data_IF_408728421634
#
_entry.id   IF_408728421634
#
_cell.length_a   1.000
_cell.length_b   1.000
_cell.length_c   1.000
_cell.angle_alpha   90.00
_cell.angle_beta   90.00
_cell.angle_gamma   90.00
#
_symmetry.space_group_name_H-M   'P 1'
#
loop_
_entity.id
_entity.type
_entity.pdbx_description
1 polymer ?
#
# COMPACT_ATOMS: atom_id res chain seq x y z
N UNK A 1 4.93 -2.48 2.07
CA UNK A 1 5.31 -1.58 1.13
C UNK A 1 5.71 0.11 1.64
N UNK A 2 5.05 0.97 1.81
CA UNK A 2 4.94 2.10 2.52
C UNK A 2 6.03 1.70 4.10
N UNK A 3 5.21 0.65 4.94
CA UNK A 3 5.73 1.14 5.97
C UNK A 3 7.12 0.35 5.88
N UNK A 4 7.66 -0.04 5.16
CA UNK A 4 9.24 -0.71 4.92
C UNK A 4 9.93 0.23 4.51
N UNK A 5 9.44 1.04 3.61
CA UNK A 5 10.01 2.39 3.26
C UNK A 5 10.57 3.37 4.18
N UNK A 6 9.38 3.03 5.43
CA UNK A 6 9.12 4.62 6.20
C UNK A 6 10.18 4.14 7.18
N UNK A 7 10.75 2.98 7.64
CA UNK A 7 11.77 2.63 8.46
C UNK A 7 13.38 3.29 7.50
N UNK A 8 13.97 4.07 8.55
CA UNK A 8 14.78 4.93 8.33
C UNK A 8 14.60 6.50 8.16
N UNK A 9 13.48 6.73 7.88
CA UNK A 9 12.78 7.96 7.66
C UNK A 9 13.25 8.76 9.04
N UNK A 10 13.36 8.03 10.25
CA UNK A 10 13.82 8.42 11.46
C UNK A 10 15.19 8.83 11.88
N UNK A 11 15.93 8.11 10.51
CA UNK A 11 17.96 8.58 10.55
C UNK A 11 17.64 10.14 10.33
N UNK A 12 17.15 10.61 8.87
CA UNK A 12 17.26 11.59 8.45
C UNK A 12 17.82 12.98 9.21
N UNK A 13 17.34 13.13 10.28
CA UNK A 13 18.00 14.03 11.47
C UNK A 13 19.27 13.40 11.71
N UNK A 14 19.67 12.85 11.84
CA UNK A 14 21.30 11.79 12.17
C UNK A 14 22.12 12.91 11.29
N UNK A 15 21.63 12.14 9.87
CA UNK A 15 22.29 12.22 8.99
C UNK A 15 22.94 13.76 8.33
N UNK A 16 21.42 14.62 8.75
CA UNK A 16 21.70 16.04 8.37
C UNK A 16 23.30 16.61 9.20
N UNK A 17 22.62 16.01 10.77
CA UNK A 17 23.70 16.43 11.71
C UNK A 17 25.01 16.23 11.43
N UNK A 18 25.28 14.88 11.42
CA UNK A 18 26.83 14.29 10.77
C UNK A 18 27.12 15.44 9.59
N UNK A 19 26.08 15.39 8.44
CA UNK A 19 26.43 16.48 7.42
C UNK A 19 27.02 17.59 7.79
N UNK A 20 26.31 18.11 8.51
CA UNK A 20 26.72 19.63 8.71
C UNK A 20 28.61 19.93 9.54
N UNK A 21 29.20 18.49 10.54
CA UNK A 21 29.87 18.45 11.62
C UNK A 21 31.11 18.15 10.03
N UNK A 22 30.79 17.09 9.57
CA UNK A 22 31.88 17.12 8.41
C UNK A 22 31.95 18.33 7.48
N UNK A 23 31.18 19.14 7.12
CA UNK A 23 31.12 20.55 6.29
C UNK A 23 32.00 21.27 7.25
N UNK A 24 31.68 21.05 8.53
CA UNK A 24 32.76 22.12 9.32
C UNK A 24 33.86 21.94 9.65
N UNK A 25 34.50 20.28 9.36
CA UNK A 25 35.58 20.32 9.26
C UNK A 25 36.33 20.26 8.30
N UNK A 26 35.80 20.37 7.02
CA UNK A 26 36.02 20.32 6.00
C UNK A 26 37.02 22.09 5.97
N UNK A 27 35.56 23.18 6.12
CA UNK A 27 35.82 24.51 5.88
C UNK A 27 36.81 24.88 7.01
N UNK A 28 37.80 24.40 7.64
CA UNK A 28 38.99 24.34 8.30
C UNK A 28 40.14 24.16 7.56
N UNK A 29 40.28 22.95 6.87
CA UNK A 29 40.88 22.60 5.42
C UNK A 29 40.87 23.63 3.94
N UNK A 30 39.86 24.06 3.70
CA UNK A 30 39.41 24.85 2.85
C UNK A 30 40.00 26.64 3.14
N UNK A 31 40.55 26.66 4.30
CA UNK A 31 41.34 27.61 4.66
C UNK A 31 42.76 28.01 4.57
N UNK A 32 43.28 27.09 4.15
CA UNK A 32 44.49 26.57 4.66
C UNK A 32 45.46 26.79 3.08
N UNK A 33 44.62 27.98 1.98
CA UNK A 33 45.14 28.12 0.42
C UNK A 33 45.34 27.39 -0.49
N UNK A 34 44.72 25.76 -0.74
CA UNK A 34 44.59 24.79 -1.88
C UNK A 34 42.96 24.65 -1.74
N UNK A 35 42.19 25.55 -1.43
CA UNK A 35 40.42 25.98 -1.46
C UNK A 35 40.29 25.46 -3.44
N UNK A 36 41.10 25.95 -4.08
CA UNK A 36 40.70 26.01 -5.15
C UNK A 36 40.84 24.38 -6.12
N UNK A 37 42.17 23.51 -5.63
CA UNK A 37 42.15 22.45 -6.35
C UNK A 37 40.93 21.76 -5.04
N UNK A 38 40.91 21.83 -3.90
CA UNK A 38 39.97 21.03 -3.00
C UNK A 38 38.73 21.24 -3.70
N UNK A 39 38.01 22.58 -4.42
CA UNK A 39 36.60 22.60 -4.68
C UNK A 39 36.41 22.12 -5.91
N UNK A 40 37.51 22.01 -6.77
CA UNK A 40 37.75 21.30 -8.44
C UNK A 40 36.75 20.00 -8.09
N UNK A 41 38.22 19.11 -7.18
CA UNK A 41 37.82 17.82 -7.13
C UNK A 41 36.91 17.54 -6.52
N UNK A 42 35.86 18.37 -5.52
CA UNK A 42 34.74 18.00 -4.83
C UNK A 42 34.19 18.15 -5.78
N UNK A 43 34.02 18.93 -6.85
CA UNK A 43 32.71 19.55 -7.52
C UNK A 43 32.78 18.16 -8.54
N UNK A 44 34.10 17.43 -9.13
CA UNK A 44 33.95 16.79 -9.99
C UNK A 44 34.19 15.25 -9.29
N UNK A 45 34.19 15.03 -8.38
CA UNK A 45 33.99 14.11 -7.75
C UNK A 45 32.19 13.82 -7.33
N UNK A 46 31.80 14.94 -7.41
CA UNK A 46 30.04 15.19 -6.69
C UNK A 46 29.66 14.68 -8.56
N UNK A 47 29.68 15.05 -9.33
CA UNK A 47 29.33 15.12 -10.73
C UNK A 47 29.54 13.37 -11.05
N UNK A 48 30.80 13.11 -10.61
CA UNK A 48 31.31 11.58 -11.33
C UNK A 48 30.27 10.48 -10.66
N UNK A 49 30.27 10.90 -9.22
CA UNK A 49 28.89 10.09 -8.32
C UNK A 49 27.04 10.37 -8.59
N UNK A 50 27.04 11.27 -9.13
CA UNK A 50 25.87 12.07 -10.28
C UNK A 50 25.86 11.15 -11.17
N UNK A 51 26.35 10.84 -11.95
CA UNK A 51 26.61 10.45 -13.41
C UNK A 51 26.56 8.74 -12.87
N UNK A 52 27.33 8.34 -12.33
CA UNK A 52 27.08 7.14 -12.01
C UNK A 52 26.00 6.35 -11.31
N UNK A 53 25.33 6.92 -10.32
CA UNK A 53 24.10 7.02 -9.91
C UNK A 53 22.46 7.42 -11.16
N UNK A 54 22.90 7.94 -11.90
CA UNK A 54 22.03 8.29 -12.55
C UNK A 54 22.12 7.02 -13.80
N UNK A 55 23.44 6.86 -13.82
CA UNK A 55 23.72 5.19 -14.73
C UNK A 55 23.30 3.66 -13.86
N UNK A 56 23.35 3.90 -12.93
CA UNK A 56 22.79 2.88 -12.18
C UNK A 56 20.93 2.81 -12.15
N UNK A 57 20.32 3.84 -12.57
CA UNK A 57 19.02 3.89 -12.68
C UNK A 57 18.82 3.29 -14.28
N UNK A 58 19.42 3.06 -14.78
CA UNK A 58 18.95 2.27 -16.23
C UNK A 58 20.03 1.47 -16.98
N UNK A 59 20.82 1.76 -16.03
CA UNK A 59 22.06 0.17 -16.86
C UNK A 59 21.12 -0.88 -16.11
N UNK A 60 20.67 -1.79 -17.23
CA UNK A 60 20.01 -3.06 -16.76
C UNK A 60 18.59 -3.20 -17.11
N UNK A 61 18.26 -1.93 -17.94
CA UNK A 61 16.74 -1.91 -18.56
C UNK A 61 16.43 -3.28 -19.33
N UNK A 62 17.61 -3.52 -20.15
CA UNK A 62 17.76 -4.67 -21.18
C UNK A 62 17.28 -6.26 -20.23
N UNK A 63 17.90 -6.38 -18.95
CA UNK A 63 17.83 -7.12 -18.39
C UNK A 63 16.71 -7.09 -17.42
N UNK A 64 15.92 -6.27 -17.24
CA UNK A 64 14.75 -6.16 -17.03
C UNK A 64 13.19 -6.73 -17.71
N UNK A 65 14.01 -5.73 -19.00
CA UNK A 65 13.18 -6.09 -20.36
C UNK A 65 13.08 -7.67 -20.82
N UNK A 66 14.11 -8.33 -20.78
CA UNK A 66 14.39 -9.62 -21.13
C UNK A 66 13.12 -10.73 -19.80
N UNK A 67 13.66 -10.27 -18.40
CA UNK A 67 12.69 -10.76 -17.58
C UNK A 67 11.08 -10.77 -17.97
N UNK A 68 10.74 -9.12 -18.32
CA UNK A 68 9.48 -8.82 -18.92
C UNK A 68 8.90 -10.09 -20.28
N UNK A 69 10.18 -9.96 -21.06
CA UNK A 69 9.40 -10.72 -22.17
C UNK A 69 9.82 -12.19 -21.81
N UNK A 70 10.08 -12.86 -20.75
CA UNK A 70 9.92 -14.44 -19.90
C UNK A 70 8.93 -15.01 -19.71
N UNK A 71 8.12 -13.95 -18.85
CA UNK A 71 7.27 -13.88 -17.75
C UNK A 71 5.65 -13.20 -18.89
N UNK A 72 5.83 -12.74 -19.88
CA UNK A 72 4.27 -12.50 -20.73
C UNK A 72 4.05 -13.23 -21.65
N UNK A 73 4.65 -14.64 -22.01
CA UNK A 73 4.27 -15.39 -22.31
C UNK A 73 3.20 -16.32 -21.85
N UNK A 74 2.00 -16.24 -21.82
CA UNK A 74 1.47 -17.54 -21.16
C UNK A 74 1.92 -18.64 -21.52
N UNK A 75 1.48 -19.71 -20.72
CA UNK A 75 1.76 -20.92 -20.67
C UNK A 75 1.12 -21.62 -21.73
N UNK A 76 1.70 -22.81 -22.88
CA UNK A 76 0.69 -23.71 -23.53
C UNK A 76 -0.28 -23.93 -23.02
N UNK A 77 -1.69 -23.92 -23.45
CA UNK A 77 -2.67 -24.79 -23.03
C UNK A 77 -2.93 -26.23 -23.06
N UNK A 78 -3.37 -26.71 -21.83
CA UNK A 78 -2.94 -28.10 -21.95
C UNK A 78 -4.34 -28.98 -23.09
N UNK A 79 -3.86 -29.02 -23.86
CA UNK A 79 -5.31 -29.86 -24.55
C UNK A 79 -5.10 -31.32 -24.75
N UNK A 80 -4.88 -31.95 -23.38
CA UNK A 80 -5.32 -33.47 -22.74
C UNK A 80 -6.60 -33.88 -22.93
N UNK A 81 -7.96 -32.47 -22.59
CA UNK A 81 -9.35 -32.93 -22.56
C UNK A 81 -10.04 -32.77 -23.61
N UNK A 82 -8.87 -32.08 -24.69
CA UNK A 82 -9.75 -31.62 -26.31
C UNK A 82 -9.34 -32.83 -26.97
N UNK A 83 -10.93 -32.53 -27.91
CA UNK A 83 -10.48 -33.35 -28.70
C UNK A 83 -10.87 -33.09 -30.28
N UNK A 84 -9.64 -32.80 -30.88
CA UNK A 84 -9.52 -32.19 -32.45
C UNK A 84 -9.96 -32.68 -33.42
N UNK A 85 -11.10 -34.01 -33.30
CA UNK A 85 -11.80 -34.52 -34.56
C UNK A 85 -13.14 -33.31 -33.96
N UNK A 86 -13.60 -32.84 -32.99
CA UNK A 86 -14.62 -32.58 -33.24
C UNK A 86 -14.85 -30.73 -33.40
N UNK A 87 -15.30 -30.22 -34.50
CA UNK A 87 -15.25 -28.56 -34.43
C UNK A 87 -14.75 -28.05 -33.43
N UNK A 88 -15.96 -27.99 -32.79
CA UNK A 88 -15.86 -26.93 -31.52
C UNK A 88 -14.41 -26.92 -30.82
N UNK A 89 -13.99 -28.18 -30.93
CA UNK A 89 -12.72 -28.46 -29.69
C UNK A 89 -11.30 -27.24 -30.81
N UNK A 90 -11.04 -28.13 -31.82
CA UNK A 90 -10.29 -27.53 -33.16
C UNK A 90 -10.91 -26.19 -33.22
N UNK A 91 -11.69 -25.31 -33.30
CA UNK A 91 -11.62 -23.86 -33.26
C UNK A 91 -11.25 -23.20 -32.19
N UNK A 92 -11.26 -23.75 -31.21
CA UNK A 92 -10.84 -23.09 -29.83
C UNK A 92 -9.19 -23.50 -29.91
N UNK A 93 -8.94 -25.02 -30.00
CA UNK A 93 -7.45 -25.33 -29.54
C UNK A 93 -6.34 -24.21 -30.49
N UNK A 94 -7.10 -23.64 -32.05
CA UNK A 94 -6.42 -22.79 -33.14
C UNK A 94 -6.34 -21.27 -32.44
N UNK A 95 -7.77 -20.97 -31.53
CA UNK A 95 -7.50 -19.71 -31.27
C UNK A 95 -6.59 -19.54 -29.84
N UNK A 96 -6.32 -20.33 -29.04
CA UNK A 96 -5.33 -20.72 -27.91
C UNK A 96 -4.28 -20.68 -28.97
N UNK A 97 -3.93 -20.97 -29.85
CA UNK A 97 -2.66 -21.15 -30.25
C UNK A 97 -2.33 -20.06 -31.11
N UNK A 98 -3.32 -18.95 -31.95
CA UNK A 98 -3.20 -17.68 -32.12
C UNK A 98 -3.14 -16.43 -31.03
N UNK A 99 -3.50 -16.92 -30.32
CA UNK A 99 -3.21 -16.00 -28.62
C UNK A 99 -1.67 -16.09 -28.08
N UNK A 100 -1.28 -17.39 -28.03
CA UNK A 100 0.20 -17.54 -27.67
C UNK A 100 1.39 -17.92 -28.58
N UNK A 101 1.10 -17.64 -30.01
CA UNK A 101 1.69 -17.07 -31.00
C UNK A 101 1.87 -15.30 -31.06
N UNK A 102 0.91 -14.49 -30.77
CA UNK A 102 0.94 -13.07 -30.79
C UNK A 102 1.62 -12.52 -29.44
N UNK A 103 1.59 -13.33 -28.23
CA UNK A 103 2.15 -13.25 -26.96
C UNK A 103 3.52 -12.94 -27.00
N UNK A 104 4.19 -14.19 -27.88
CA UNK A 104 5.12 -14.90 -28.27
C UNK A 104 6.07 -13.84 -28.97
N UNK A 105 5.31 -13.24 -30.24
CA UNK A 105 5.42 -11.77 -31.22
C UNK A 105 5.63 -10.69 -30.31
N UNK A 106 5.00 -10.36 -28.98
CA UNK A 106 5.06 -9.53 -27.99
C UNK A 106 6.55 -9.35 -27.73
N UNK A 107 6.96 -10.70 -26.95
CA UNK A 107 8.09 -11.29 -26.05
C UNK A 107 9.51 -10.75 -27.00
N UNK A 108 9.30 -11.30 -28.38
CA UNK A 108 10.18 -11.34 -29.13
C UNK A 108 10.39 -9.88 -29.43
N UNK A 109 9.75 -8.68 -29.36
CA UNK A 109 9.45 -7.39 -29.80
C UNK A 109 10.47 -6.95 -28.44
N UNK A 110 10.23 -7.35 -27.38
CA UNK A 110 10.42 -6.52 -26.00
C UNK A 110 11.82 -7.14 -25.95
N UNK A 111 12.43 -8.53 -26.33
CA UNK A 111 13.77 -9.05 -26.59
C UNK A 111 14.37 -8.06 -27.22
N UNK A 112 14.13 -7.22 -28.30
CA UNK A 112 14.50 -6.37 -29.85
C UNK A 112 15.11 -5.19 -28.85
N UNK A 113 13.90 -4.68 -27.83
CA UNK A 113 14.09 -3.94 -27.16
C UNK A 113 15.19 -3.34 -26.18
N UNK A 114 15.24 -4.66 -25.69
CA UNK A 114 16.03 -4.83 -24.53
C UNK A 114 17.75 -4.68 -25.26
N UNK A 115 17.74 -5.78 -26.22
CA UNK A 115 19.08 -5.65 -27.04
C UNK A 115 19.36 -3.88 -27.50
N UNK A 116 18.25 -3.26 -28.26
CA UNK A 116 18.87 -2.19 -28.17
C UNK A 116 19.28 -0.85 -26.78
N UNK A 117 18.25 -0.84 -26.01
CA UNK A 117 18.91 -0.60 -24.28
C UNK A 117 20.39 -0.84 -24.21
N UNK A 118 20.66 -1.81 -24.31
CA UNK A 118 22.47 -2.53 -23.95
C UNK A 118 23.12 -1.55 -24.90
N UNK A 119 22.70 -1.56 -26.53
CA UNK A 119 23.57 -0.98 -27.27
C UNK A 119 23.65 0.63 -26.49
N UNK A 120 22.49 1.06 -26.21
CA UNK A 120 22.39 2.78 -25.97
C UNK A 120 23.89 2.53 -24.58
N UNK A 121 23.60 1.65 -23.48
CA UNK A 121 24.68 1.72 -22.52
C UNK A 121 26.22 1.54 -23.11
N UNK A 122 26.19 0.72 -23.82
CA UNK A 122 27.65 0.30 -24.24
C UNK A 122 28.19 1.81 -24.79
N UNK A 123 27.25 2.52 -26.11
CA UNK A 123 26.99 3.34 -26.55
C UNK A 123 27.80 4.77 -25.61
N UNK A 124 26.92 4.84 -24.85
CA UNK A 124 26.82 5.59 -23.69
C UNK A 124 28.68 5.99 -23.31
N UNK A 125 28.49 4.59 -22.66
CA UNK A 125 30.14 4.49 -21.74
C UNK A 125 31.10 5.19 -22.54
N UNK A 126 31.47 4.49 -24.06
CA UNK A 126 32.06 5.38 -24.60
C UNK A 126 32.36 6.22 -24.90
N UNK A 127 31.33 7.11 -24.65
CA UNK A 127 31.40 8.28 -25.64
C UNK A 127 31.32 9.41 -24.03
N UNK A 128 31.37 8.97 -22.71
CA UNK A 128 31.24 9.82 -21.62
C UNK A 128 32.70 9.26 -21.50
N UNK A 129 33.32 8.42 -21.43
CA UNK A 129 34.82 7.85 -21.25
C UNK A 129 36.10 8.29 -22.43
N UNK A 130 35.36 9.17 -23.65
CA UNK A 130 36.10 9.70 -24.00
C UNK A 130 35.51 11.49 -24.46
N UNK A 131 34.96 11.92 -23.57
CA UNK A 131 34.71 13.31 -23.28
C UNK A 131 35.61 13.74 -22.54
N UNK A 132 35.41 15.02 -22.82
CA UNK A 132 36.59 16.06 -22.40
C UNK A 132 35.79 16.68 -20.64
N UNK A 133 34.67 16.12 -20.57
CA UNK A 133 34.25 16.14 -19.18
C UNK A 133 34.87 15.29 -18.19
N UNK A 134 35.37 13.40 -18.62
CA UNK A 134 36.53 12.81 -18.15
C UNK A 134 37.92 13.24 -17.59
N UNK A 135 38.09 13.82 -18.92
CA UNK A 135 39.51 14.64 -19.05
C UNK A 135 39.53 15.38 -18.14
N UNK A 136 38.60 16.09 -17.61
CA UNK A 136 38.37 17.26 -16.57
C UNK A 136 38.20 16.54 -14.92
N UNK A 137 37.81 15.50 -14.88
CA UNK A 137 37.72 14.58 -13.53
C UNK A 137 39.25 13.97 -13.52
N UNK A 138 39.68 13.45 -14.53
CA UNK A 138 41.16 13.06 -14.52
C UNK A 138 42.24 14.19 -14.13
N UNK A 139 41.96 15.57 -14.48
CA UNK A 139 42.85 16.06 -14.50
C UNK A 139 42.81 16.81 -12.57
N UNK A 140 41.48 17.13 -12.41
CA UNK A 140 41.45 17.12 -10.83
C UNK A 140 41.62 15.94 -9.87
N UNK A 141 41.51 14.80 -10.57
CA UNK A 141 41.91 13.67 -9.51
C UNK A 141 43.69 13.85 -9.44
N UNK A 142 44.40 14.15 -10.61
CA UNK A 142 45.59 14.26 -10.56
C UNK A 142 46.26 15.74 -9.97
N UNK A 143 45.18 16.79 -9.95
CA UNK A 143 45.69 17.52 -9.11
C UNK A 143 45.63 17.38 -7.43
N UNK A 144 44.48 16.80 -7.24
CA UNK A 144 44.33 16.66 -5.65
C UNK A 144 45.78 15.48 -5.29
N UNK A 145 45.82 14.65 -6.21
CA UNK A 145 47.42 13.86 -5.95
C UNK A 145 48.34 14.64 -5.50
N UNK A 146 48.72 15.11 -6.45
CA UNK A 146 49.97 16.24 -6.31
C UNK A 146 50.15 16.82 -5.14
N UNK A 147 48.56 17.68 -4.88
CA UNK A 147 48.49 18.32 -3.86
C UNK A 147 48.39 17.45 -2.19
N UNK A 148 48.16 16.14 -2.25
CA UNK A 148 48.21 15.34 -1.43
C UNK A 148 49.62 14.76 -0.81
N UNK A 149 50.69 14.69 -1.63
CA UNK A 149 52.24 14.62 -1.65
C UNK A 149 52.76 15.72 -1.60
N UNK A 150 52.31 16.56 -1.94
CA UNK A 150 53.29 18.28 -1.25
C UNK A 150 52.54 18.82 -0.06
N UNK A 151 51.70 17.65 0.38
CA UNK A 151 50.76 18.03 2.01
C UNK A 151 52.07 17.35 2.92
N UNK A 152 52.08 15.62 2.51
CA UNK A 152 52.73 15.19 3.24
C UNK A 152 54.23 15.27 3.17
N UNK A 153 55.00 16.00 1.93
CA UNK A 153 56.15 16.35 2.41
C UNK A 153 56.43 17.82 3.27
N UNK A 154 55.61 18.05 3.56
CA UNK A 154 55.52 19.64 3.91
C UNK A 154 55.01 19.60 5.57
N UNK A 155 54.65 18.61 6.38
CA UNK A 155 54.57 18.23 7.83
C UNK A 155 53.35 19.13 7.86
N UNK A 156 52.06 19.17 7.31
CA UNK A 156 50.72 20.33 7.70
C UNK A 156 50.06 19.18 7.22
N UNK A 157 48.79 19.01 8.35
CA UNK A 157 47.63 18.18 8.63
C UNK A 157 47.55 17.01 7.43
N UNK A 158 47.39 15.91 7.94
CA UNK A 158 47.09 14.75 7.36
C UNK A 158 46.34 15.05 5.88
N UNK A 159 46.74 14.65 4.81
CA UNK A 159 46.19 14.78 3.42
C UNK A 159 44.68 14.12 3.75
N UNK A 160 45.10 12.39 4.02
CA UNK A 160 44.36 11.77 4.15
C UNK A 160 43.01 11.85 4.86
N UNK A 161 42.71 12.42 5.95
CA UNK A 161 41.59 12.59 6.44
C UNK A 161 40.97 13.88 5.61
N UNK A 162 41.21 15.02 4.87
CA UNK A 162 40.59 15.50 4.04
C UNK A 162 39.97 14.78 2.97
N UNK A 163 40.92 13.56 2.81
CA UNK A 163 40.02 12.20 1.81
C UNK A 163 38.86 11.75 2.07
N UNK A 164 38.98 11.07 3.56
CA UNK A 164 37.90 10.63 4.49
C UNK A 164 36.56 11.31 4.38
N UNK A 165 36.81 12.68 4.71
CA UNK A 165 35.77 13.49 5.19
C UNK A 165 34.88 14.34 3.81
N UNK A 166 35.87 14.37 2.44
CA UNK A 166 35.04 14.33 1.24
C UNK A 166 33.86 12.98 1.00
N UNK A 167 34.89 11.67 1.30
CA UNK A 167 33.82 10.45 0.88
C UNK A 167 32.89 10.25 1.92
N UNK A 168 32.99 10.66 3.28
CA UNK A 168 31.97 10.98 4.65
C UNK A 168 30.67 11.62 3.50
N UNK A 169 31.44 12.75 3.61
CA UNK A 169 30.15 14.01 3.16
C UNK A 169 29.61 13.57 1.88
N UNK A 170 29.99 12.70 0.91
CA UNK A 170 29.27 12.50 -0.27
C UNK A 170 28.53 11.23 -0.40
N UNK A 171 28.73 10.25 0.83
CA UNK A 171 27.74 8.98 0.81
C UNK A 171 26.61 9.56 2.08
N UNK A 172 26.80 10.86 2.73
CA UNK A 172 26.09 11.41 3.47
C UNK A 172 24.74 11.85 2.95
N UNK A 173 25.18 12.81 2.09
CA UNK A 173 24.59 12.97 1.00
C UNK A 173 23.91 12.37 -0.26
N UNK A 174 24.47 11.49 -0.71
CA UNK A 174 23.52 9.99 -1.30
C UNK A 174 22.93 9.64 -0.37
N UNK A 175 23.33 9.14 0.83
CA UNK A 175 22.02 8.46 1.77
C UNK A 175 20.68 9.67 2.04
N UNK A 176 20.94 10.88 2.06
CA UNK A 176 19.98 11.77 1.97
C UNK A 176 18.82 12.07 1.07
N UNK A 177 19.95 12.10 -0.35
CA UNK A 177 18.78 11.86 -1.41
C UNK A 177 18.08 10.73 -1.70
N UNK A 178 18.64 9.59 -1.45
CA UNK A 178 17.59 8.20 -1.40
C UNK A 178 16.30 8.38 -0.18
N UNK A 179 16.95 8.19 1.26
CA UNK A 179 15.75 9.14 1.51
C UNK A 179 14.44 10.08 1.23
N UNK A 180 14.91 10.88 0.81
CA UNK A 180 14.01 12.05 0.02
C UNK A 180 12.94 11.34 -1.14
N UNK A 181 13.94 10.18 -2.15
CA UNK A 181 13.34 9.39 -2.59
C UNK A 181 11.84 8.56 -2.15
N UNK A 182 12.72 7.74 -1.06
CA UNK A 182 11.46 6.89 -0.62
C UNK A 182 10.13 8.03 0.60
N UNK A 183 10.76 8.65 0.47
CA UNK A 183 9.48 10.11 1.38
C UNK A 183 8.39 10.34 0.30
N UNK A 184 8.88 10.56 -1.06
CA UNK A 184 8.11 10.95 -1.96
C UNK A 184 7.40 9.36 -2.30
N UNK A 185 7.98 8.46 -2.40
CA UNK A 185 7.33 7.04 -2.49
C UNK A 185 6.84 6.78 -1.49
N UNK A 186 6.68 6.68 -0.27
CA UNK A 186 5.93 6.82 0.71
C UNK A 186 4.55 7.87 0.84
N UNK A 187 4.53 8.93 0.38
CA UNK A 187 3.76 10.06 0.01
C UNK A 187 2.53 9.43 -1.14
N UNK A 188 2.79 9.19 -2.09
CA UNK A 188 2.52 8.54 -3.21
C UNK A 188 1.37 7.09 -2.97
N UNK A 189 2.76 6.30 -2.13
CA UNK A 189 1.90 5.07 -2.02
C UNK A 189 1.15 5.25 -0.67
N UNK A 190 0.88 6.25 0.07
CA UNK A 190 -0.23 6.78 0.91
C UNK A 190 -1.37 7.13 0.26
N UNK A 191 -1.21 8.21 -0.01
CA UNK A 191 -1.95 9.02 -1.78
C UNK A 191 -3.03 7.69 -2.19
N UNK A 192 -2.12 6.80 -2.71
CA UNK A 192 -2.71 5.57 -3.79
C UNK A 192 -4.04 4.79 -2.61
N UNK A 193 -3.26 4.85 -1.52
CA UNK A 193 -4.27 3.63 -0.48
C UNK A 193 -5.28 4.35 -0.17
N UNK A 194 -5.30 5.92 0.18
CA UNK A 194 -6.49 6.59 0.72
C UNK A 194 -7.33 6.63 -0.28
N UNK A 195 -6.85 6.67 -1.64
CA UNK A 195 -8.08 6.51 -2.79
C UNK A 195 -8.44 5.44 -3.15
N UNK A 196 -7.63 4.40 -3.00
CA UNK A 196 -8.29 3.05 -3.12
C UNK A 196 -9.41 2.60 -1.91
N UNK A 197 -9.30 3.58 -0.85
CA UNK A 197 -10.22 3.28 0.31
C UNK A 197 -11.36 4.07 0.25
N UNK A 198 -11.36 5.01 -0.29
CA UNK A 198 -12.65 5.91 -1.01
C UNK A 198 -13.47 5.17 -1.87
N UNK A 199 -12.65 4.47 -2.67
CA UNK A 199 -13.42 3.45 -4.15
C UNK A 199 -13.99 2.45 -3.39
N UNK A 200 -13.54 2.09 -2.48
CA UNK A 200 -14.52 0.53 -1.27
C UNK A 200 -15.47 1.36 -0.94
N UNK A 201 -15.31 2.26 -0.33
CA UNK A 201 -16.43 3.02 0.59
C UNK A 201 -17.85 3.35 -0.48
N UNK A 202 -17.36 3.71 -1.49
CA UNK A 202 -18.11 4.13 -2.81
C UNK A 202 -18.96 2.61 -3.29
N UNK A 203 -17.95 1.76 -3.44
CA UNK A 203 -18.80 0.27 -4.20
C UNK A 203 -19.48 0.15 -2.72
N UNK A 204 -19.29 0.18 -1.58
CA UNK A 204 -20.38 -0.21 -0.92
C UNK A 204 -21.36 0.48 -0.71
N UNK A 205 -21.21 1.82 -0.32
CA UNK A 205 -22.60 2.15 -0.57
C UNK A 205 -23.64 2.37 -1.63
N UNK A 206 -23.05 1.72 -3.03
CA UNK A 206 -23.73 1.63 -4.19
C UNK A 206 -23.90 -0.01 -4.23
N UNK A 207 -23.70 -0.54 -3.49
CA UNK A 207 -23.75 -1.89 -3.27
C UNK A 207 -25.21 -1.77 -2.17
N UNK A 208 -25.13 -1.12 -1.27
CA UNK A 208 -26.33 -1.13 -0.47
C UNK A 208 -27.54 -0.60 -0.84
N UNK A 209 -26.72 0.37 -1.84
CA UNK A 209 -28.40 1.18 -2.17
C UNK A 209 -29.15 0.46 -3.37
N UNK A 210 -28.50 -0.26 -4.31
CA UNK A 210 -28.57 -1.16 -5.11
C UNK A 210 -29.40 -2.55 -4.48
N UNK A 211 -29.01 -3.06 -3.26
CA UNK A 211 -30.21 -3.93 -2.67
C UNK A 211 -31.03 -3.09 -2.17
N UNK A 212 -31.50 -2.06 -1.22
CA UNK A 212 -32.48 -1.51 -0.72
C UNK A 212 -33.48 -1.46 -2.35
N UNK A 213 -32.99 -0.58 -3.24
CA UNK A 213 -33.99 -0.55 -4.52
C UNK A 213 -34.53 -1.87 -5.05
N UNK A 214 -33.50 -3.17 -4.94
CA UNK A 214 -34.48 -4.17 -5.64
C UNK A 214 -35.24 -4.66 -4.52
N UNK A 215 -35.02 -4.69 -3.01
CA UNK A 215 -35.81 -5.23 -2.07
C UNK A 215 -37.33 -4.34 -2.39
N UNK A 216 -36.94 -3.08 -2.69
CA UNK A 216 -38.14 -1.67 -2.95
C UNK A 216 -38.92 -2.39 -4.31
N UNK A 217 -38.81 -2.60 -4.92
CA UNK A 217 -39.22 -3.18 -6.17
C UNK A 217 -39.32 -4.48 -6.19
N UNK A 218 -39.24 -6.13 -5.43
CA UNK A 218 -39.48 -6.84 -4.95
C UNK A 218 -41.01 -6.46 -4.10
N UNK A 219 -40.83 -5.96 -3.18
CA UNK A 219 -41.81 -6.05 -2.23
C UNK A 219 -42.67 -4.60 -2.16
N UNK A 220 -42.94 -3.69 -3.27
CA UNK A 220 -43.77 -2.98 -3.84
C UNK A 220 -45.16 -2.99 -3.30
N UNK A 221 -45.56 -4.30 -3.51
CA UNK A 221 -47.03 -4.60 -3.89
C UNK A 221 -46.86 -5.79 -1.99
N UNK A 222 -46.01 -6.04 -1.35
CA UNK A 222 -46.20 -7.29 -0.28
C UNK A 222 -46.76 -6.47 1.12
N UNK A 223 -47.93 -6.60 1.39
CA UNK A 223 -48.23 -6.16 2.57
C UNK A 223 -48.04 -6.80 3.62
N UNK A 224 -47.35 -8.42 3.99
CA UNK A 224 -47.42 -9.17 4.91
C UNK A 224 -45.58 -8.90 5.34
N UNK A 225 -44.61 -8.61 4.29
CA UNK A 225 -43.60 -8.59 4.93
C UNK A 225 -42.57 -7.51 4.34
N UNK A 226 -41.95 -6.64 5.27
CA UNK A 226 -41.20 -5.55 5.16
C UNK A 226 -39.55 -5.54 5.49
N UNK A 227 -38.74 -5.59 4.22
CA UNK A 227 -37.24 -6.12 4.74
C UNK A 227 -36.97 -4.88 4.35
N UNK A 228 -35.97 -3.99 5.24
CA UNK A 228 -35.01 -3.08 5.57
C UNK A 228 -33.80 -3.31 5.88
N UNK A 229 -32.63 -2.72 4.77
CA UNK A 229 -31.27 -3.08 5.17
C UNK A 229 -30.55 -2.25 5.83
N UNK A 230 -29.84 -2.19 7.12
CA UNK A 230 -29.52 -1.49 8.00
C UNK A 230 -27.93 -1.52 7.73
N UNK A 231 -27.40 -0.48 6.91
CA UNK A 231 -25.86 -0.33 6.72
C UNK A 231 -25.33 -0.33 8.31
N UNK A 232 -24.10 -1.05 7.86
CA UNK A 232 -23.19 -1.26 9.06
C UNK A 232 -24.02 -2.10 10.40
N UNK A 233 -24.82 -3.08 10.32
CA UNK A 233 -26.08 -3.20 11.16
C UNK A 233 -26.10 -4.56 11.69
N UNK A 234 -25.19 -5.24 11.10
CA UNK A 234 -24.68 -6.71 11.53
C UNK A 234 -23.96 -6.73 13.16
N UNK A 235 -24.40 -6.41 14.44
CA UNK A 235 -23.85 -5.93 15.39
C UNK A 235 -23.60 -7.74 16.34
N UNK A 236 -24.29 -8.65 15.74
CA UNK A 236 -24.19 -9.57 16.54
C UNK A 236 -22.13 -10.29 16.17
N UNK A 237 -21.90 -10.11 15.12
CA UNK A 237 -20.77 -10.68 14.34
C UNK A 237 -19.87 -9.73 14.69
N UNK A 238 -19.68 -8.41 14.99
CA UNK A 238 -18.93 -6.79 14.89
C UNK A 238 -17.65 -7.31 16.07
N UNK A 239 -18.45 -7.90 17.67
CA UNK A 239 -17.30 -7.91 18.24
C UNK A 239 -16.27 -9.28 17.72
N UNK A 240 -16.73 -10.34 17.33
CA UNK A 240 -15.61 -11.60 17.25
C UNK A 240 -15.45 -11.13 15.96
N UNK A 241 -15.01 -10.33 14.75
CA UNK A 241 -14.27 -9.82 14.01
C UNK A 241 -13.53 -8.60 14.11
N UNK A 242 -14.13 -7.94 15.38
CA UNK A 242 -13.17 -7.01 16.04
C UNK A 242 -11.84 -7.89 16.73
N UNK A 243 -12.39 -8.82 17.47
CA UNK A 243 -11.27 -9.24 18.29
C UNK A 243 -10.36 -10.40 17.86
N UNK A 244 -10.82 -10.66 16.88
CA UNK A 244 -10.38 -11.88 15.48
C UNK A 244 -9.03 -10.97 14.84
N UNK A 245 -9.71 -9.56 14.28
CA UNK A 245 -8.33 -8.68 13.63
C UNK A 245 -7.21 -8.27 14.74
N UNK A 246 -7.74 -8.36 15.85
CA UNK A 246 -6.48 -7.51 17.15
C UNK A 246 -6.00 -9.04 17.21
N UNK A 247 -6.28 -10.21 17.38
CA UNK A 247 -5.94 -11.31 17.76
C UNK A 247 -6.15 -11.59 18.94
N UNK A 248 -7.19 -11.17 19.79
CA UNK A 248 -7.60 -11.81 20.70
C UNK A 248 -9.26 -12.16 20.75
N UNK A 249 -9.11 -13.28 20.83
CA UNK A 249 -10.71 -14.14 20.49
C UNK A 249 -10.92 -14.18 21.80
N UNK A 250 -10.02 -14.88 23.07
CA UNK A 250 -10.32 -15.63 24.22
C UNK A 250 -11.10 -14.87 25.37
N UNK A 251 -12.24 -13.50 24.91
CA UNK A 251 -12.42 -13.08 25.69
C UNK A 251 -11.75 -11.93 26.52
N UNK A 252 -10.95 -11.47 26.71
CA UNK A 252 -9.82 -10.70 27.28
C UNK A 252 -10.49 -9.31 26.43
N UNK A 253 -9.73 -7.94 27.71
CA UNK A 253 -10.06 -6.52 27.48
C UNK A 253 -11.43 -6.41 27.04
N UNK A 254 -12.75 -6.74 27.70
CA UNK A 254 -13.94 -6.56 27.97
C UNK A 254 -14.76 -4.90 28.08
N UNK A 255 -13.34 -4.76 29.16
CA UNK A 255 -14.27 -3.69 29.30
C UNK A 255 -12.99 -2.49 28.19
N UNK A 256 -12.36 -2.20 27.62
CA UNK A 256 -12.06 -1.43 26.44
C UNK A 256 -12.55 -2.33 24.77
N UNK A 257 -12.39 -3.13 25.04
CA UNK A 257 -13.49 -3.64 23.51
C UNK A 257 -15.05 -3.26 23.75
N UNK A 258 -15.40 -4.17 24.61
CA UNK A 258 -17.05 -3.95 24.67
C UNK A 258 -17.83 -4.48 23.87
N UNK A 259 -19.20 -4.41 23.83
CA UNK A 259 -19.72 -4.88 22.72
C UNK A 259 -20.71 -3.64 22.66
N UNK A 260 -21.75 -4.16 21.10
CA UNK A 260 -22.41 -2.94 20.44
C UNK A 260 -23.27 -1.90 21.35
N UNK A 261 -23.86 -2.89 22.68
CA UNK A 261 -25.22 -2.47 23.17
C UNK A 261 -24.69 -2.11 24.43
N UNK A 262 -23.30 -2.28 24.59
CA UNK A 262 -22.65 -2.13 26.65
C UNK A 262 -22.14 -0.90 26.25
N UNK A 263 -20.40 -1.10 26.78
CA UNK A 263 -19.58 -0.01 26.93
C UNK A 263 -18.27 -0.22 26.03
N UNK A 264 -17.23 0.46 26.03
CA UNK A 264 -16.42 0.13 25.35
C UNK A 264 -16.10 1.12 24.08
N UNK A 265 -15.00 0.19 23.32
CA UNK A 265 -14.99 0.81 21.70
C UNK A 265 -15.55 0.23 20.67
N UNK A 266 -16.58 -0.56 20.91
CA UNK A 266 -17.76 -1.20 20.18
C UNK A 266 -18.83 -0.68 20.66
N UNK A 267 -19.28 0.01 21.43
CA UNK A 267 -20.11 0.80 22.06
C UNK A 267 -20.42 2.14 21.27
N UNK A 268 -19.04 2.38 21.55
CA UNK A 268 -18.88 4.06 20.80
C UNK A 268 -19.49 3.65 19.19
N UNK A 269 -19.03 2.82 18.66
CA UNK A 269 -19.45 2.69 16.67
C UNK A 269 -21.01 2.85 16.94
N UNK A 270 -21.80 2.82 17.49
CA UNK A 270 -23.37 2.69 17.50
C UNK A 270 -23.78 4.09 18.11
N UNK A 271 -23.18 4.59 19.35
CA UNK A 271 -23.61 5.73 20.28
C UNK A 271 -23.96 7.02 18.75
N UNK A 272 -25.12 7.37 19.58
CA UNK A 272 -25.97 8.93 18.58
C UNK A 272 -25.79 8.21 17.19
N UNK A 273 -25.72 7.13 16.58
CA UNK A 273 -25.49 6.29 15.40
C UNK A 273 -26.83 6.76 14.51
N UNK A 274 -27.86 7.81 14.27
CA UNK A 274 -29.01 8.03 13.63
C UNK A 274 -28.74 7.81 11.88
N UNK A 275 -27.47 7.73 11.35
CA UNK A 275 -27.28 7.80 10.26
C UNK A 275 -25.91 7.02 9.57
N UNK A 276 -25.77 6.51 8.58
CA UNK A 276 -24.78 5.78 7.71
C UNK A 276 -23.64 6.80 8.05
N UNK A 277 -23.07 7.55 8.21
CA UNK A 277 -21.97 8.68 8.11
C UNK A 277 -21.70 8.86 9.39
N UNK A 278 -22.61 8.39 10.18
CA UNK A 278 -22.28 8.82 11.79
C UNK A 278 -21.34 7.06 12.09
N UNK A 279 -22.19 6.25 12.12
CA UNK A 279 -21.31 5.45 12.13
C UNK A 279 -19.77 4.88 11.28
N UNK A 280 -19.62 5.44 10.06
CA UNK A 280 -18.31 5.82 9.31
C UNK A 280 -17.38 6.47 10.31
N UNK A 281 -18.00 7.60 10.50
CA UNK A 281 -17.38 8.63 11.32
C UNK A 281 -16.65 8.07 13.18
N UNK A 282 -17.46 6.96 13.79
CA UNK A 282 -17.10 6.20 14.78
C UNK A 282 -16.70 5.78 14.67
N UNK A 283 -16.56 4.65 13.63
CA UNK A 283 -15.98 4.03 13.13
C UNK A 283 -14.05 4.19 12.66
N UNK A 284 -14.22 5.28 11.90
CA UNK A 284 -12.96 6.20 11.57
C UNK A 284 -11.83 6.43 12.86
N UNK A 285 -13.12 7.07 14.07
CA UNK A 285 -12.51 7.36 15.17
C UNK A 285 -11.95 6.14 16.43
N UNK A 286 -12.36 5.27 16.14
CA UNK A 286 -11.96 3.62 16.45
C UNK A 286 -10.89 3.26 15.95
N UNK A 287 -10.81 3.51 14.86
CA UNK A 287 -9.44 2.99 13.59
C UNK A 287 -8.01 4.01 14.31
N UNK A 288 -8.88 5.18 14.55
CA UNK A 288 -7.37 6.46 14.50
C UNK A 288 -6.92 5.85 16.14
N UNK A 289 -7.95 5.56 17.36
CA UNK A 289 -7.71 5.50 18.38
C UNK A 289 -6.88 4.14 18.59
N UNK A 290 -6.74 3.13 17.59
CA UNK A 290 -6.39 2.26 18.07
C UNK A 290 -4.79 2.67 17.15
N UNK A 291 -4.76 3.10 16.51
CA UNK A 291 -3.39 3.54 15.49
C UNK A 291 -2.63 4.55 16.26
N UNK A 292 -3.21 5.34 16.82
CA UNK A 292 -2.68 6.26 18.30
C UNK A 292 -2.30 5.44 18.90
N UNK A 293 -2.52 4.36 19.30
CA UNK A 293 -2.43 3.43 20.82
C UNK A 293 -0.73 2.52 20.29
N UNK A 294 -0.99 2.10 18.79
CA UNK A 294 -0.06 1.79 17.98
C UNK A 294 1.08 2.29 17.83
N UNK A 295 1.30 3.50 17.51
CA UNK A 295 2.43 4.55 17.36
C UNK A 295 2.56 5.25 18.72
N UNK A 296 2.34 5.08 20.04
CA UNK A 296 2.16 5.36 21.06
C UNK A 296 1.88 6.88 21.64
N UNK A 297 1.94 7.37 20.56
CA UNK A 297 1.31 8.78 20.96
C UNK A 297 0.49 9.13 21.67
N UNK A 298 -0.49 8.61 22.53
CA UNK A 298 -1.33 8.69 23.44
C UNK A 298 -1.76 7.43 24.46
N UNK A 299 -0.99 7.34 25.69
CA UNK A 299 -1.27 6.57 26.58
C UNK A 299 -2.52 6.48 27.57
N UNK A 300 -3.37 7.66 27.34
CA UNK A 300 -4.62 7.95 28.24
C UNK A 300 -5.87 7.45 27.30
N UNK A 301 -5.99 6.71 25.97
CA UNK A 301 -6.98 6.03 25.44
C UNK A 301 -7.48 5.01 25.81
N UNK A 302 -6.99 3.82 26.64
CA UNK A 302 -7.33 2.81 27.54
C UNK A 302 -7.66 2.69 28.66
N UNK A 303 -8.60 1.78 29.03
CA UNK A 303 -9.17 1.71 30.67
C UNK A 303 -8.00 1.25 31.44
N UNK A 304 -7.10 -0.07 30.42
CA UNK A 304 -6.11 -1.21 30.49
C UNK A 304 -5.01 -0.70 30.18
N UNK A 305 -3.92 -0.87 31.05
CA UNK A 305 -2.55 -0.53 30.36
C UNK A 305 -2.11 -1.77 29.42
N UNK A 306 -2.48 -3.33 29.84
CA UNK A 306 -2.67 -4.30 29.28
C UNK A 306 -3.17 -4.39 27.67
N UNK A 307 -4.21 -3.83 27.48
CA UNK A 307 -4.84 -3.43 26.15
C UNK A 307 -3.83 -2.66 25.26
N UNK A 308 -3.18 -1.20 25.80
CA UNK A 308 -2.28 -0.77 24.65
C UNK A 308 -1.33 -1.62 24.46
N UNK A 309 -0.56 -2.92 25.51
CA UNK A 309 0.40 -3.38 25.43
C UNK A 309 0.34 -4.38 24.22
N UNK A 310 -1.02 -4.66 24.60
CA UNK A 310 -1.24 -5.54 23.41
C UNK A 310 -1.20 -5.26 21.99
N UNK A 311 -1.98 -4.01 21.61
CA UNK A 311 -2.34 -3.72 21.20
C UNK A 311 -0.61 -2.82 19.83
N UNK A 312 -0.11 -2.30 20.91
CA UNK A 312 1.62 -2.14 20.34
C UNK A 312 2.36 -3.61 20.42
N UNK A 313 1.77 -4.34 20.17
CA UNK A 313 2.50 -5.53 20.23
C UNK A 313 2.02 -5.99 18.59
N UNK A 314 0.57 -6.01 18.15
CA UNK A 314 0.03 -6.52 17.20
C UNK A 314 1.14 -6.51 15.77
N UNK A 315 1.16 -7.19 14.69
CA UNK A 315 1.79 -6.71 13.63
C UNK A 315 1.35 -5.94 12.42
N UNK A 316 1.95 -5.30 12.03
CA UNK A 316 1.46 -3.90 11.33
C UNK A 316 0.67 -4.55 10.24
N UNK A 317 0.40 -5.85 9.77
CA UNK A 317 -0.45 -6.47 9.03
C UNK A 317 -2.24 -6.32 9.77
N UNK A 318 -2.39 -6.75 10.80
CA UNK A 318 -3.27 -6.68 11.66
C UNK A 318 -4.17 -4.89 11.79
N UNK A 319 -3.34 -4.06 12.24
CA UNK A 319 -3.88 -2.73 11.90
C UNK A 319 -4.28 -2.15 10.55
N UNK A 320 -3.33 -3.00 9.14
CA UNK A 320 -4.16 -2.53 7.76
C UNK A 320 -4.93 -3.15 7.70
N UNK A 321 -5.72 -4.54 8.13
CA UNK A 321 -6.64 -5.49 7.82
C UNK A 321 -8.07 -4.62 8.96
N UNK A 322 -7.54 -3.65 10.05
CA UNK A 322 -8.72 -3.09 10.93
C UNK A 322 -8.48 -1.76 10.04
N UNK A 323 -8.13 -1.05 9.57
CA UNK A 323 -8.24 -0.36 8.53
C UNK A 323 -9.45 -0.55 7.38
N UNK A 324 -9.18 -1.65 6.56
CA UNK A 324 -10.03 -2.20 5.58
C UNK A 324 -11.20 -3.00 6.59
N UNK A 325 -11.33 -2.85 7.91
CA UNK A 325 -12.80 -3.77 8.33
C UNK A 325 -13.80 -2.43 8.23
N UNK A 326 -14.68 -3.03 8.27
CA UNK A 326 -16.17 -2.26 7.93
C UNK A 326 -17.47 -3.59 8.05
N UNK A 327 -17.92 -3.23 9.76
CA UNK A 327 -19.71 -4.31 9.71
C UNK A 327 -20.44 -4.40 8.65
N UNK A 328 -20.48 -5.54 8.36
CA UNK A 328 -21.58 -5.85 7.58
C UNK A 328 -22.87 -5.07 7.70
N UNK A 329 -23.50 -4.99 6.40
CA UNK A 329 -25.33 -4.73 6.81
C UNK A 329 -25.87 -5.86 7.07
N UNK A 330 -26.74 -5.32 8.10
CA UNK A 330 -27.85 -6.27 8.29
C UNK A 330 -29.36 -6.58 8.09
N UNK A 331 -29.68 -7.63 7.72
CA UNK A 331 -31.30 -6.79 7.26
C UNK A 331 -32.23 -7.32 8.44
N UNK A 332 -32.89 -5.86 8.15
CA UNK A 332 -34.57 -5.62 9.77
C UNK A 332 -35.56 -6.66 8.90
N UNK A 333 -36.00 -7.67 9.12
CA UNK A 333 -37.17 -7.99 8.60
C UNK A 333 -38.46 -8.10 9.81
N UNK A 334 -39.43 -7.21 9.11
CA UNK A 334 -40.47 -6.92 9.59
C UNK A 334 -42.01 -7.56 8.84
N UNK A 335 -42.48 -8.52 9.93
CA UNK A 335 -43.67 -8.90 9.42
C UNK A 335 -44.80 -8.50 9.87
N UNK A 336 -46.23 -8.52 8.67
CA UNK A 336 -47.58 -8.07 9.85
C UNK A 336 -48.65 -8.67 9.93
N UNK A 337 -48.94 -8.03 11.12
CA UNK A 337 -49.73 -9.47 12.06
C UNK A 337 -51.04 -9.79 11.58
N UNK A 338 -51.85 -8.45 11.16
CA UNK A 338 -53.16 -8.38 10.45
C UNK A 338 -52.63 -8.57 8.71
N UNK A 339 -52.27 -8.60 8.05
CA UNK A 339 -52.24 -9.22 6.66
C UNK A 339 -52.39 -7.83 5.71
N UNK A 340 -52.57 -6.83 6.55
CA UNK A 340 -53.02 -5.23 6.08
C UNK A 340 -52.31 -4.20 6.01
N UNK A 341 -50.89 -4.52 5.98
CA UNK A 341 -49.25 -4.13 5.68
C UNK A 341 -49.85 -2.54 6.92
N UNK A 342 -50.52 -2.84 7.66
CA UNK A 342 -50.10 -2.17 9.43
C UNK A 342 -49.48 -3.39 10.31
N UNK A 343 -49.23 -2.85 11.45
CA UNK A 343 -48.68 -3.28 12.74
C UNK A 343 -47.82 -4.15 11.95
N UNK A 344 -46.42 -3.76 11.78
CA UNK A 344 -45.44 -4.14 11.44
C UNK A 344 -44.79 -4.46 12.86
N UNK A 345 -44.17 -5.90 12.65
CA UNK A 345 -43.55 -6.62 14.02
C UNK A 345 -42.11 -7.27 13.59
N UNK A 346 -40.89 -7.50 14.46
CA UNK A 346 -39.72 -7.64 14.08
C UNK A 346 -40.13 -9.36 13.96
N UNK A 347 -39.49 -9.76 12.82
CA UNK A 347 -39.44 -11.50 12.31
C UNK A 347 -38.60 -11.88 13.47
N UNK A 348 -38.25 -11.66 14.19
CA UNK A 348 -37.38 -12.48 16.01
C UNK A 348 -38.56 -12.62 16.61
N UNK A 349 -39.38 -12.14 16.75
CA UNK A 349 -40.29 -12.02 18.20
C UNK A 349 -41.72 -12.82 17.41
N UNK A 350 -41.76 -13.22 15.72
CA UNK A 350 -42.53 -14.59 15.60
C UNK A 350 -42.34 -15.55 15.96
N UNK A 351 -43.77 -16.34 15.51
CA UNK A 351 -43.49 -18.18 15.86
C UNK A 351 -43.02 -18.75 14.62
N UNK A 352 -42.72 -19.74 14.91
CA UNK A 352 -42.27 -20.27 13.55
C UNK A 352 -42.93 -20.34 12.45
N UNK A 353 -44.20 -20.61 12.53
CA UNK A 353 -45.20 -20.65 11.13
C UNK A 353 -45.29 -19.14 10.84
N UNK A 354 -45.24 -17.93 12.03
CA UNK A 354 -45.05 -17.05 11.00
C UNK A 354 -43.77 -16.11 10.59
N UNK A 355 -42.78 -16.68 10.53
CA UNK A 355 -41.37 -16.57 10.25
C UNK A 355 -41.06 -17.61 9.18
N UNK A 356 -41.96 -18.68 8.54
CA UNK A 356 -42.15 -19.63 7.45
C UNK A 356 -42.91 -19.08 6.52
N UNK A 357 -44.42 -18.49 7.11
CA UNK A 357 -45.20 -17.21 6.07
C UNK A 357 -44.17 -16.15 5.48
N UNK A 358 -43.42 -15.20 6.69
CA UNK A 358 -42.95 -14.69 5.45
C UNK A 358 -41.71 -14.61 5.11
N UNK A 359 -41.34 -15.77 5.23
CA UNK A 359 -39.88 -16.41 3.73
C UNK A 359 -41.00 -16.51 2.96
N UNK A 360 -41.93 -17.12 2.56
CA UNK A 360 -42.85 -17.78 2.02
C UNK A 360 -43.46 -16.56 0.97
N UNK A 361 -43.87 -15.20 1.44
CA UNK A 361 -44.06 -13.93 0.75
C UNK A 361 -43.27 -13.34 0.42
N UNK A 362 -41.90 -13.36 0.66
CA UNK A 362 -41.25 -12.90 0.06
C UNK A 362 -40.68 -13.80 -1.31
N UNK A 363 -40.47 -15.34 -1.02
CA UNK A 363 -40.48 -15.98 -2.04
C UNK A 363 -40.89 -15.64 -3.19
N UNK A 364 -42.43 -15.85 -2.81
CA UNK A 364 -43.74 -15.66 -3.81
C UNK A 364 -43.74 -13.75 -4.47
N UNK A 365 -43.26 -12.78 -4.38
CA UNK A 365 -43.11 -11.57 -4.21
C UNK A 365 -41.99 -11.68 -5.37
N UNK A 366 -40.81 -12.80 -4.96
CA UNK A 366 -39.32 -12.08 -5.92
C UNK A 366 -39.56 -13.36 -7.01
N UNK A 367 -40.35 -14.69 -6.86
CA UNK A 367 -40.90 -15.38 -8.35
C UNK A 367 -41.65 -15.27 -9.34
N UNK A 368 -41.53 -14.67 -10.43
CA UNK A 368 -42.03 -15.02 -11.79
C UNK A 368 -42.78 -16.54 -12.03
N UNK A 369 -42.42 -17.33 -11.34
CA UNK A 369 -42.31 -18.76 -12.21
C UNK A 369 -42.99 -19.61 -10.77
N UNK A 370 -43.56 -20.71 -10.89
CA UNK A 370 -44.22 -21.68 -9.47
C UNK A 370 -42.84 -22.13 -8.87
N UNK A 371 -42.96 -21.92 -7.66
CA UNK A 371 -42.53 -23.08 -6.75
C UNK A 371 -43.04 -24.63 -6.97
N UNK A 372 -42.08 -25.10 -7.44
CA UNK A 372 -42.05 -26.59 -7.81
C UNK A 372 -41.47 -27.26 -6.03
#
# INVERSE_FOLDING_TARGET
DARELEIGLAEEARFKGELDDVRRKLAVFERAGHADVLKTFQRKSRQKRMIESWEESWIGTGEQLRKIASEIVPDSLDESNFNPGLKEDAEFLKLSFEIHNSFKGIGKNIESLASQADQIAVEWRKERDQSSWQESVNAAEKAYEELQEKLASGGVDDPAAYGELVQRQQAIEQHLKDLGKRKKQVAELRKQANESLQRLLKIRKELTEFRRKFLQKVLSENQFVKIQIIPYGAKETVEEEFRRLIHRTDGGFEKDIGTPDGEGLLAKLYENANSDGLIEKNLSEIKDTIRKIKEQTDAILVKDQRFATHIKRLPPEAIDRLDLWFPEDSLEVQYSTTGDGRDFRSIQEGSPGQKTAALLAFLLSYGKEPLV
#
